data_IF_178777449871
#
_entry.id   IF_178777449871
#
_cell.length_a   1.000
_cell.length_b   1.000
_cell.length_c   1.000
_cell.angle_alpha   90.00
_cell.angle_beta   90.00
_cell.angle_gamma   90.00
#
_symmetry.space_group_name_H-M   'P 1'
#
loop_
_entity.id
_entity.type
_entity.pdbx_description
1 polymer ?
#
# COMPACT_ATOMS: atom_id res chain seq x y z
N UNK A 1 12.07 12.84 -16.71
CA UNK A 1 10.78 13.20 -16.79
C UNK A 1 10.04 12.89 -14.97
N UNK A 2 9.05 13.74 -14.98
CA UNK A 2 7.42 13.35 -14.37
C UNK A 2 6.91 12.20 -14.62
N UNK A 3 7.20 11.37 -13.50
CA UNK A 3 6.09 10.41 -13.89
C UNK A 3 5.02 10.56 -12.94
N UNK A 4 3.74 10.27 -13.40
CA UNK A 4 2.45 10.56 -12.47
C UNK A 4 1.76 9.60 -12.49
N UNK A 5 1.43 9.29 -11.23
CA UNK A 5 0.21 8.04 -10.55
C UNK A 5 -1.02 9.04 -10.66
N UNK A 6 -2.32 8.30 -11.05
CA UNK A 6 -3.67 8.69 -10.37
C UNK A 6 -4.29 7.33 -9.83
N UNK A 7 -4.95 7.37 -8.49
CA UNK A 7 -5.82 6.11 -8.30
C UNK A 7 -7.13 6.64 -8.32
N UNK A 8 -7.54 5.78 -8.89
CA UNK A 8 -9.34 5.95 -8.80
C UNK A 8 -9.75 4.71 -8.22
N UNK A 9 -11.04 5.14 -7.49
CA UNK A 9 -11.97 4.18 -6.84
C UNK A 9 -13.39 4.80 -6.54
N UNK A 10 -14.30 4.02 -6.25
CA UNK A 10 -15.75 4.21 -6.10
C UNK A 10 -16.56 5.29 -5.76
N UNK A 11 -15.26 6.05 -4.68
CA UNK A 11 -15.52 7.33 -4.35
C UNK A 11 -15.16 8.69 -5.79
N UNK A 12 -14.91 8.36 -7.06
CA UNK A 12 -14.83 9.50 -7.88
C UNK A 12 -15.62 9.70 -9.22
N UNK A 13 -15.91 8.46 -9.38
CA UNK A 13 -17.34 8.61 -10.35
C UNK A 13 -18.11 7.42 -10.48
N UNK A 14 -19.16 7.08 -10.39
CA UNK A 14 -20.04 5.72 -10.81
C UNK A 14 -20.02 4.94 -12.31
N UNK A 15 -19.28 6.26 -13.15
CA UNK A 15 -19.52 5.51 -15.04
C UNK A 15 -18.28 4.99 -15.28
N UNK A 16 -17.63 3.65 -14.66
CA UNK A 16 -16.18 3.51 -15.24
C UNK A 16 -16.14 2.78 -16.72
N UNK A 17 -17.04 2.60 -17.46
CA UNK A 17 -17.41 2.31 -18.67
C UNK A 17 -16.62 3.78 -19.64
N UNK A 18 -17.16 4.82 -18.95
CA UNK A 18 -16.67 5.87 -20.01
C UNK A 18 -15.32 5.84 -19.57
N UNK A 19 -14.91 5.96 -18.69
CA UNK A 19 -13.59 5.97 -17.95
C UNK A 19 -12.45 4.74 -18.90
N UNK A 20 -13.04 3.81 -19.38
CA UNK A 20 -12.51 2.79 -19.66
C UNK A 20 -12.65 3.40 -21.14
N UNK A 21 -13.07 4.27 -21.99
CA UNK A 21 -13.01 4.72 -23.75
C UNK A 21 -11.70 5.83 -22.99
N UNK A 22 -11.70 6.54 -22.15
CA UNK A 22 -10.74 7.72 -21.56
C UNK A 22 -9.23 6.77 -21.63
N UNK A 23 -9.55 6.05 -20.91
CA UNK A 23 -8.24 5.19 -20.86
C UNK A 23 -7.37 4.63 -22.13
N UNK A 24 -8.40 4.29 -22.94
CA UNK A 24 -8.00 3.76 -24.35
C UNK A 24 -7.55 5.00 -25.25
N UNK A 25 -8.29 5.92 -24.92
CA UNK A 25 -7.92 6.87 -26.23
C UNK A 25 -6.21 7.52 -25.52
N UNK A 26 -5.92 7.73 -24.37
CA UNK A 26 -5.43 8.00 -23.52
C UNK A 26 -3.50 7.06 -24.00
N UNK A 27 -3.93 5.71 -23.75
CA UNK A 27 -3.33 4.79 -24.19
C UNK A 27 -2.91 4.81 -26.44
N UNK A 28 -3.99 5.39 -27.41
CA UNK A 28 -3.55 6.06 -28.28
C UNK A 28 -2.23 6.89 -28.50
N UNK A 29 -2.68 7.74 -27.71
CA UNK A 29 -1.83 9.08 -27.65
C UNK A 29 -0.71 9.07 -27.13
N UNK A 30 -0.13 8.12 -26.23
CA UNK A 30 0.48 8.23 -25.25
C UNK A 30 1.40 6.67 -24.97
N UNK A 31 2.50 6.66 -25.24
CA UNK A 31 3.54 5.39 -25.29
C UNK A 31 3.39 4.94 -24.28
N UNK A 32 3.19 5.28 -22.65
CA UNK A 32 3.74 4.94 -21.43
C UNK A 32 2.24 4.67 -20.74
N UNK A 33 1.49 4.45 -21.05
CA UNK A 33 -0.18 4.84 -20.45
C UNK A 33 -0.06 3.41 -19.58
N UNK A 34 -0.07 2.63 -18.58
CA UNK A 34 -0.53 1.63 -18.11
C UNK A 34 -1.66 1.38 -16.74
N UNK A 35 -2.40 0.77 -16.85
CA UNK A 35 -3.05 0.75 -16.14
C UNK A 35 -2.79 -0.62 -15.09
N UNK A 36 -2.94 -0.28 -13.67
CA UNK A 36 -2.60 -1.26 -12.65
C UNK A 36 -3.97 -1.45 -11.82
N UNK A 37 -4.52 -2.88 -12.24
CA UNK A 37 -5.55 -3.21 -11.00
C UNK A 37 -5.42 -3.91 -10.09
N UNK A 38 -5.66 -3.66 -8.73
CA UNK A 38 -5.51 -4.59 -7.50
C UNK A 38 -6.58 -5.38 -6.96
N UNK A 39 -6.51 -6.61 -6.96
CA UNK A 39 -7.85 -7.51 -6.76
C UNK A 39 -7.32 -8.45 -4.90
N UNK A 40 -8.26 -8.93 -4.58
CA UNK A 40 -8.17 -9.54 -3.40
C UNK A 40 -9.51 -10.73 -3.51
N UNK A 41 -9.21 -11.69 -2.62
CA UNK A 41 -10.44 -12.79 -2.06
C UNK A 41 -11.45 -11.76 -1.23
N UNK A 42 -12.88 -11.84 -1.47
CA UNK A 42 -13.67 -11.31 -0.84
C UNK A 42 -13.83 -11.53 0.30
N UNK A 43 -13.69 -12.28 1.27
CA UNK A 43 -13.55 -12.39 2.58
C UNK A 43 -12.14 -11.76 3.33
N UNK A 44 -10.96 -11.27 2.20
CA UNK A 44 -9.92 -10.88 3.18
C UNK A 44 -10.19 -9.19 3.00
N UNK A 45 -10.94 -8.57 1.86
CA UNK A 45 -11.17 -7.29 1.42
C UNK A 45 -12.36 -7.00 2.69
N UNK A 46 -13.24 -7.86 3.32
CA UNK A 46 -14.06 -7.34 4.35
C UNK A 46 -13.54 -7.23 5.21
N UNK A 47 -12.53 -8.46 5.37
CA UNK A 47 -11.81 -8.48 7.03
C UNK A 47 -10.82 -6.86 7.19
N UNK A 48 -10.44 -6.59 6.15
CA UNK A 48 -9.23 -5.30 5.93
C UNK A 48 -10.32 -4.31 5.89
N UNK A 49 -11.34 -4.58 5.83
CA UNK A 49 -12.33 -2.98 5.70
C UNK A 49 -12.47 -2.67 6.89
N UNK A 50 -13.45 -3.62 7.62
CA UNK A 50 -13.27 -4.01 9.30
C UNK A 50 -12.17 -3.51 10.01
N UNK A 51 -10.71 -3.70 9.68
CA UNK A 51 -10.01 -3.05 10.29
C UNK A 51 -9.36 -1.85 10.33
N UNK A 52 -10.05 -0.99 9.22
CA UNK A 52 -9.79 0.13 9.08
C UNK A 52 -11.00 0.88 10.12
N UNK A 53 -11.70 0.60 10.71
CA UNK A 53 -13.22 1.24 11.25
C UNK A 53 -13.86 2.42 10.36
N UNK A 54 -13.23 2.29 9.58
CA UNK A 54 -14.36 3.73 8.26
C UNK A 54 -15.80 2.58 7.91
N UNK A 55 -16.57 3.26 7.36
CA UNK A 55 -17.78 2.88 6.34
C UNK A 55 -17.24 2.92 5.45
N UNK A 56 -17.71 1.53 4.47
CA UNK A 56 -18.16 1.76 3.02
C UNK A 56 -18.12 2.67 2.24
N UNK A 57 -17.79 3.76 0.90
CA UNK A 57 -18.60 4.55 0.00
C UNK A 57 -19.78 4.02 -0.21
N UNK A 58 -19.55 3.07 -0.96
CA UNK A 58 -21.04 2.08 -1.04
C UNK A 58 -22.38 1.80 0.10
N UNK A 59 -22.16 1.52 0.86
CA UNK A 59 -22.30 1.16 2.31
C UNK A 59 -23.82 1.62 2.68
N UNK A 60 -23.45 3.38 2.63
CA UNK A 60 -24.74 4.41 2.04
C UNK A 60 -25.96 4.12 0.79
N UNK A 61 -25.30 3.35 -0.28
CA UNK A 61 -26.18 3.45 -1.72
C UNK A 61 -27.08 1.61 -1.10
N UNK A 62 -26.52 1.20 -0.13
CA UNK A 62 -27.33 -0.50 0.03
C UNK A 62 -28.02 -0.65 1.73
N UNK A 63 -29.09 -0.77 1.51
CA UNK A 63 -30.06 -1.07 2.20
C UNK A 63 -29.77 -1.70 3.12
N UNK A 64 -28.75 -2.77 3.47
CA UNK A 64 -28.35 -3.71 4.15
C UNK A 64 -27.14 -2.96 5.06
N UNK A 65 -26.67 -1.97 4.65
CA UNK A 65 -25.19 -1.48 4.91
C UNK A 65 -24.52 -1.95 5.18
N UNK A 66 -24.20 -3.49 4.59
CA UNK A 66 -23.34 -4.73 5.05
C UNK A 66 -21.78 -4.03 3.83
N UNK A 67 -20.69 -4.58 4.58
CA UNK A 67 -19.48 -4.55 4.11
C UNK A 67 -19.43 -5.39 2.83
N UNK A 68 -19.88 -6.64 3.33
CA UNK A 68 -20.18 -7.18 2.14
C UNK A 68 -20.69 -7.41 0.56
N UNK A 69 -21.88 -6.38 1.14
CA UNK A 69 -22.74 -6.13 0.02
C UNK A 69 -22.22 -5.17 -0.73
N UNK A 70 -21.49 -4.39 -0.07
CA UNK A 70 -20.70 -2.74 -0.68
C UNK A 70 -19.51 -3.55 -1.60
N UNK A 71 -18.73 -4.32 -0.92
CA UNK A 71 -17.45 -5.20 -1.85
C UNK A 71 -17.93 -5.76 -2.84
N UNK A 72 -18.46 -6.57 -3.19
CA UNK A 72 -19.21 -7.24 -4.49
C UNK A 72 -19.80 -6.49 -5.27
N UNK A 73 -20.70 -5.68 -4.74
CA UNK A 73 -21.18 -4.10 -5.88
C UNK A 73 -19.99 -3.49 -6.49
N UNK A 74 -19.31 -3.23 -5.53
CA UNK A 74 -17.61 -2.64 -5.93
C UNK A 74 -16.85 -3.30 -7.20
N UNK A 75 -17.47 -4.66 -7.13
CA UNK A 75 -16.04 -5.43 -7.64
C UNK A 75 -17.10 -5.68 -9.08
N UNK A 76 -18.34 -5.58 -9.07
CA UNK A 76 -19.34 -5.27 -10.20
C UNK A 76 -19.33 -4.30 -11.27
N UNK A 77 -19.06 -2.99 -10.42
CA UNK A 77 -18.67 -2.05 -10.63
C UNK A 77 -17.06 -1.70 -11.34
N UNK A 78 -16.42 -2.13 -10.60
CA UNK A 78 -14.75 -2.14 -11.26
C UNK A 78 -14.30 -3.53 -12.06
N UNK A 79 -15.07 -4.40 -13.11
CA UNK A 79 -14.69 -5.35 -14.17
C UNK A 79 -14.79 -4.50 -14.94
N UNK A 80 -15.59 -3.67 -15.78
CA UNK A 80 -15.00 -3.04 -17.19
C UNK A 80 -13.45 -2.68 -17.23
N UNK A 81 -12.69 -2.36 -15.83
CA UNK A 81 -11.66 -1.63 -15.97
C UNK A 81 -10.83 -3.11 -15.28
N UNK A 82 -11.40 -3.66 -14.65
CA UNK A 82 -10.43 -4.77 -14.46
C UNK A 82 -10.13 -5.51 -15.62
N UNK A 83 -10.99 -5.96 -16.55
CA UNK A 83 -10.83 -6.46 -17.75
C UNK A 83 -10.21 -5.60 -18.62
N UNK A 84 -9.55 -4.30 -19.23
CA UNK A 84 -8.80 -3.27 -19.70
C UNK A 84 -7.64 -2.86 -18.93
N UNK A 85 -7.18 -3.51 -18.08
CA UNK A 85 -5.96 -3.39 -17.00
C UNK A 85 -4.94 -4.46 -17.71
N UNK A 86 -3.74 -3.54 -17.89
CA UNK A 86 -2.51 -3.93 -18.35
C UNK A 86 -1.71 -5.29 -17.34
N UNK A 87 -2.56 -4.90 -15.93
CA UNK A 87 -1.57 -5.53 -14.58
C UNK A 87 -3.00 -5.84 -13.70
N UNK A 88 -3.06 -6.80 -13.39
CA UNK A 88 -3.42 -7.94 -12.31
C UNK A 88 -2.95 -8.01 -11.06
N UNK A 89 -3.10 -7.63 -10.14
CA UNK A 89 -2.33 -8.47 -9.11
C UNK A 89 -3.58 -8.70 -7.68
N UNK A 90 -3.30 -10.05 -7.82
CA UNK A 90 -4.07 -10.32 -6.14
C UNK A 90 -2.86 -10.17 -5.56
N UNK A 91 -3.62 -9.63 -4.26
CA UNK A 91 -3.13 -9.03 -3.10
C UNK A 91 -3.50 -10.02 -1.73
N UNK A 92 -4.04 -11.06 -1.86
CA UNK A 92 -5.13 -11.70 -0.99
C UNK A 92 -4.03 -12.06 0.41
N UNK A 93 -2.91 -12.21 -0.06
CA UNK A 93 -1.91 -13.25 0.66
C UNK A 93 -0.76 -12.11 0.41
N UNK A 94 -0.49 -11.20 0.00
CA UNK A 94 0.62 -10.42 0.30
C UNK A 94 0.11 -9.15 1.74
N UNK A 95 1.46 -9.15 2.16
CA UNK A 95 2.09 -8.05 2.48
C UNK A 95 2.11 -6.44 2.43
N UNK A 96 2.24 -5.49 3.10
CA UNK A 96 2.26 -4.44 2.57
C UNK A 96 3.93 -4.38 1.91
N UNK A 97 5.03 -5.11 2.65
CA UNK A 97 6.30 -5.08 1.87
C UNK A 97 5.94 -5.68 0.47
N UNK A 98 5.60 -7.02 0.16
CA UNK A 98 5.90 -7.66 -0.72
C UNK A 98 4.95 -6.80 -1.88
N UNK A 99 3.57 -6.36 -1.29
CA UNK A 99 3.36 -6.01 -2.69
C UNK A 99 4.13 -4.21 -3.04
N UNK A 100 4.63 -3.78 -1.99
CA UNK A 100 5.60 -2.88 -2.38
C UNK A 100 6.50 -2.85 -3.53
N UNK A 101 7.28 -4.30 -2.78
CA UNK A 101 8.32 -4.76 -3.75
C UNK A 101 7.90 -5.61 -5.07
N UNK A 102 6.78 -5.84 -5.41
CA UNK A 102 5.72 -6.22 -6.34
C UNK A 102 5.96 -5.11 -7.45
N UNK A 103 5.27 -4.07 -6.95
CA UNK A 103 5.38 -3.18 -7.52
C UNK A 103 6.44 -2.08 -8.32
N UNK A 104 7.59 -2.26 -7.35
CA UNK A 104 8.67 -1.48 -7.84
C UNK A 104 9.48 -2.54 -8.69
N UNK A 105 9.13 -4.02 -8.59
CA UNK A 105 9.84 -4.78 -10.01
C UNK A 105 9.48 -4.57 -10.85
N UNK A 106 7.55 -3.88 -11.38
CA UNK A 106 7.19 -3.81 -12.77
C UNK A 106 7.22 -2.41 -12.95
N UNK A 107 7.55 -1.58 -12.41
CA UNK A 107 7.69 -0.29 -13.01
C UNK A 107 9.21 0.63 -12.70
N UNK A 108 9.64 0.35 -12.33
CA UNK A 108 11.35 0.25 -11.58
C UNK A 108 11.93 -0.52 -12.91
N UNK A 109 12.23 0.17 -14.17
CA UNK A 109 13.55 -0.51 -14.97
C UNK A 109 14.82 -1.09 -14.43
N UNK A 110 15.03 -1.70 -14.67
CA UNK A 110 16.63 -2.92 -14.22
C UNK A 110 17.38 -1.67 -12.97
N UNK A 111 16.98 -1.80 -11.56
CA UNK A 111 17.51 -1.33 -10.60
C UNK A 111 18.87 -2.63 -9.84
N UNK A 112 19.92 -2.88 -11.67
CA UNK A 112 20.64 -3.39 -10.85
C UNK A 112 21.68 -2.14 -10.31
N UNK A 113 21.61 -1.23 -10.35
CA UNK A 113 22.03 -0.23 -9.35
C UNK A 113 21.21 0.09 -8.05
N UNK A 114 20.52 -0.73 -7.57
CA UNK A 114 19.69 0.21 -6.66
C UNK A 114 20.50 -0.74 -5.23
N UNK A 115 21.00 -0.11 -4.20
CA UNK A 115 21.52 -0.80 -3.06
C UNK A 115 20.33 -0.44 -2.22
N UNK A 116 19.94 -1.95 -1.34
CA UNK A 116 19.15 -1.76 0.11
C UNK A 116 20.22 -1.15 1.49
N UNK A 117 19.44 -0.78 1.75
CA UNK A 117 19.90 0.24 3.03
C UNK A 117 18.49 -0.33 4.31
N UNK A 118 19.41 -1.33 5.28
CA UNK A 118 18.38 -1.86 6.08
C UNK A 118 19.13 -1.03 7.66
N UNK A 119 17.91 -0.12 8.38
CA UNK A 119 18.36 0.62 9.47
C UNK A 119 17.89 -0.20 10.66
N UNK A 120 18.68 -0.19 11.92
CA UNK A 120 18.29 -1.38 13.03
C UNK A 120 18.99 -0.55 14.10
N UNK A 121 18.16 0.06 15.14
CA UNK A 121 18.81 0.24 16.61
C UNK A 121 19.04 -1.11 17.34
N UNK A 122 20.40 -0.98 18.31
CA UNK A 122 20.63 -1.67 19.04
C UNK A 122 21.09 -1.34 20.60
N UNK A 123 21.36 -2.13 21.47
CA UNK A 123 21.87 -1.69 22.44
C UNK A 123 23.07 -2.30 23.17
N UNK A 124 24.49 -1.93 23.10
CA UNK A 124 25.62 -2.27 23.51
C UNK A 124 25.60 -3.55 24.40
N UNK A 125 24.53 -2.91 26.02
CA UNK A 125 24.46 -4.13 26.88
C UNK A 125 23.92 -6.08 25.95
N UNK A 126 23.51 -5.83 24.85
CA UNK A 126 22.86 -6.68 24.50
C UNK A 126 23.64 -7.60 23.23
N UNK A 127 24.75 -6.77 22.49
CA UNK A 127 26.10 -7.54 22.07
C UNK A 127 25.42 -6.07 20.69
N UNK A 128 26.38 -6.51 19.65
CA UNK A 128 26.49 -5.90 18.34
C UNK A 128 25.71 -7.09 17.63
N UNK A 129 24.67 -6.73 16.51
CA UNK A 129 23.82 -7.13 15.35
C UNK A 129 24.96 -8.17 14.82
N UNK A 130 24.78 -9.27 14.51
CA UNK A 130 25.84 -10.21 13.76
C UNK A 130 26.00 -9.37 12.39
N UNK A 131 24.40 -9.19 11.85
CA UNK A 131 24.63 -9.34 10.29
C UNK A 131 24.94 -7.36 10.05
N UNK A 132 25.14 -6.46 10.85
CA UNK A 132 25.79 -5.35 11.14
C UNK A 132 26.91 -4.72 9.92
N UNK A 133 27.31 -4.20 9.18
CA UNK A 133 28.03 -3.74 7.97
C UNK A 133 28.63 -2.17 8.75
N UNK A 134 28.03 -1.70 9.34
CA UNK A 134 28.06 -0.03 10.20
C UNK A 134 27.82 0.19 11.20
N UNK A 135 28.15 0.31 12.09
CA UNK A 135 27.91 1.00 13.41
C UNK A 135 28.34 2.25 13.73
N UNK A 136 27.13 3.22 13.96
CA UNK A 136 26.63 4.56 14.59
C UNK A 136 26.86 4.84 16.09
N UNK A 137 27.46 4.93 16.63
CA UNK A 137 27.50 4.78 18.25
C UNK A 137 27.14 6.56 18.10
N UNK A 138 26.23 6.03 18.92
CA UNK A 138 25.23 7.85 19.21
C UNK A 138 25.05 7.92 21.01
N UNK A 139 26.40 7.26 21.74
CA UNK A 139 26.32 7.35 23.22
C UNK A 139 27.16 8.63 23.15
N UNK A 140 27.85 9.23 22.41
CA UNK A 140 28.20 10.66 22.40
C UNK A 140 27.19 11.87 22.27
N UNK A 141 25.84 11.72 21.73
CA UNK A 141 24.87 12.35 21.88
C UNK A 141 24.70 12.81 22.84
N UNK A 142 24.02 14.03 23.43
CA UNK A 142 23.16 14.18 24.05
C UNK A 142 21.96 13.49 24.79
N UNK A 143 21.92 12.89 25.83
CA UNK A 143 21.27 11.63 26.36
C UNK A 143 19.99 12.95 26.71
N UNK A 144 18.58 11.93 26.16
CA UNK A 144 17.57 12.78 26.54
C UNK A 144 16.80 12.35 28.19
N UNK A 145 17.87 11.27 28.62
CA UNK A 145 17.38 11.07 29.80
C UNK A 145 17.55 11.83 31.07
N UNK A 146 18.46 13.04 30.68
CA UNK A 146 18.89 14.45 31.52
C UNK A 146 17.92 15.36 31.53
N UNK A 147 16.98 14.80 30.65
CA UNK A 147 15.41 16.11 31.29
C UNK A 147 14.57 14.86 32.24
N UNK A 148 14.09 16.02 33.13
CA UNK A 148 13.85 15.46 34.45
C UNK A 148 11.87 14.92 34.27
N UNK A 149 12.03 14.19 33.38
CA UNK A 149 10.55 13.71 33.00
C UNK A 149 9.93 12.65 32.00
N UNK A 150 10.46 11.37 32.70
CA UNK A 150 9.62 9.87 32.68
C UNK A 150 10.52 8.89 33.47
N UNK A 151 10.60 9.00 34.66
CA UNK A 151 10.38 7.87 35.14
C UNK A 151 8.93 6.96 35.30
N UNK A 152 8.93 6.42 34.66
CA UNK A 152 8.08 4.75 34.66
C UNK A 152 8.62 4.28 35.39
N UNK A 153 8.19 4.31 36.86
CA UNK A 153 8.67 2.83 37.62
C UNK A 153 8.15 1.49 37.42
N UNK A 154 9.35 0.39 37.18
CA UNK A 154 9.68 -0.99 37.69
C UNK A 154 9.91 -0.91 39.06
N UNK A 155 9.10 -1.34 39.76
CA UNK A 155 8.90 -1.85 41.32
C UNK A 155 8.91 -2.90 41.44
N UNK A 156 9.77 -4.17 41.77
CA UNK A 156 9.91 -5.33 42.20
C UNK A 156 8.78 -6.35 41.63
#
# INVERSE_FOLDING_TARGET
>A
MKRVAVVVDVRGNEKFEEMCSQIEHFKMHYENVKVLFFDAMTDRLVVRYKETRRRHPLSDKLKDGSVLSAVELERELLLPIKRTADYNIDTTYMSNKQLRERIMSMFMEDTSQSITLTFMSFGFKYGIPLEADLIMDVRCLPNSFLHSRTQTSYRT
#
